data_IF_864415467839
#
_entry.id   IF_864415467839
#
_cell.length_a   1.000
_cell.length_b   1.000
_cell.length_c   1.000
_cell.angle_alpha   90.00
_cell.angle_beta   90.00
_cell.angle_gamma   90.00
#
_symmetry.space_group_name_H-M   'P 1'
#
loop_
_entity.id
_entity.type
_entity.pdbx_description
1 polymer ?
#
# COMPACT_ATOMS: atom_id res chain seq x y z
N UNK A 1 -30.91 -2.50 24.07
CA UNK A 1 -31.39 -2.68 22.48
C UNK A 1 -30.58 -2.33 21.65
N UNK A 2 -30.15 -0.76 21.15
CA UNK A 2 -29.10 0.19 20.29
C UNK A 2 -27.77 -0.10 20.76
N UNK A 3 -27.14 -0.81 22.00
CA UNK A 3 -26.18 -0.77 22.42
C UNK A 3 -25.80 -2.77 21.66
N UNK A 4 -26.61 -3.31 21.63
CA UNK A 4 -26.44 -5.19 21.40
C UNK A 4 -26.84 -4.80 19.79
N UNK A 5 -27.30 -3.88 18.97
CA UNK A 5 -27.56 -3.82 17.89
C UNK A 5 -26.02 -3.37 16.62
N UNK A 6 -25.37 -2.31 17.91
CA UNK A 6 -24.02 -1.28 17.80
C UNK A 6 -22.80 -2.41 17.73
N UNK A 7 -23.24 -3.70 18.66
CA UNK A 7 -22.10 -4.41 18.94
C UNK A 7 -21.87 -5.73 17.68
N UNK A 8 -23.57 -6.10 17.44
CA UNK A 8 -23.54 -6.79 15.90
C UNK A 8 -22.82 -6.34 14.68
N UNK A 9 -22.91 -4.97 14.74
CA UNK A 9 -22.73 -4.17 13.65
C UNK A 9 -21.05 -4.18 13.51
N UNK A 10 -20.52 -4.03 14.90
CA UNK A 10 -19.15 -3.59 14.54
C UNK A 10 -18.43 -5.24 15.05
N UNK A 11 -19.12 -6.61 15.00
CA UNK A 11 -18.71 -7.74 14.79
C UNK A 11 -18.86 -8.24 13.79
N UNK A 12 -19.69 -7.62 12.57
CA UNK A 12 -19.88 -7.88 11.36
C UNK A 12 -18.70 -6.95 10.13
N UNK A 13 -17.92 -5.73 11.01
CA UNK A 13 -17.29 -4.85 10.46
C UNK A 13 -15.64 -5.81 10.51
N UNK A 14 -15.48 -5.87 11.57
CA UNK A 14 -14.20 -6.73 11.54
C UNK A 14 -13.69 -7.32 10.63
N UNK A 15 -14.71 -8.34 10.26
CA UNK A 15 -13.89 -9.53 9.44
C UNK A 15 -13.81 -8.82 8.02
N UNK A 16 -14.75 -8.11 7.43
CA UNK A 16 -14.50 -6.98 6.73
C UNK A 16 -13.47 -6.76 6.13
N UNK A 17 -12.88 -5.94 7.52
CA UNK A 17 -11.96 -5.12 7.36
C UNK A 17 -10.40 -6.06 6.97
N UNK A 18 -10.54 -7.03 8.04
CA UNK A 18 -9.26 -8.42 7.81
C UNK A 18 -9.43 -8.75 6.49
N UNK A 19 -10.62 -9.00 6.01
CA UNK A 19 -10.80 -9.74 4.49
C UNK A 19 -10.36 -8.61 3.65
N UNK A 20 -10.25 -7.22 3.81
CA UNK A 20 -9.77 -6.28 2.70
C UNK A 20 -8.37 -5.85 3.07
N UNK A 21 -7.93 -6.03 4.41
CA UNK A 21 -6.19 -6.08 4.71
C UNK A 21 -5.79 -7.22 4.25
N UNK A 22 -5.72 -8.74 4.47
CA UNK A 22 -5.85 -10.02 3.77
C UNK A 22 -5.10 -9.75 1.91
N UNK A 23 -6.70 -9.23 1.41
CA UNK A 23 -6.90 -9.62 -0.01
C UNK A 23 -5.78 -8.43 -0.62
N UNK A 24 -5.76 -7.18 -0.21
CA UNK A 24 -4.40 -6.33 -0.30
C UNK A 24 -3.35 -6.54 -0.38
N UNK A 25 -2.98 -7.59 0.93
CA UNK A 25 -1.45 -8.53 0.98
C UNK A 25 -1.00 -9.13 -0.18
N UNK A 26 -1.97 -10.16 -0.51
CA UNK A 26 -2.62 -10.90 -1.10
C UNK A 26 -1.90 -10.92 -2.87
N UNK A 27 -3.29 -9.72 -3.30
CA UNK A 27 -3.35 -9.46 -4.35
C UNK A 27 -1.73 -8.49 -4.28
N UNK A 28 -1.42 -7.71 -4.12
CA UNK A 28 0.17 -6.63 -3.59
C UNK A 28 1.02 -7.41 -4.18
N UNK A 29 1.05 -9.18 -3.58
CA UNK A 29 1.96 -9.89 -3.37
C UNK A 29 2.21 -10.46 -5.13
N UNK A 30 0.88 -11.14 -5.35
CA UNK A 30 0.52 -12.00 -6.62
C UNK A 30 1.00 -10.78 -7.65
N UNK A 31 0.51 -9.48 -7.63
CA UNK A 31 0.40 -8.78 -8.79
C UNK A 31 1.64 -7.87 -8.53
N UNK A 32 2.81 -7.92 -7.81
CA UNK A 32 3.89 -6.84 -7.28
C UNK A 32 3.39 -5.49 -7.50
N UNK A 33 1.91 -5.34 -6.99
CA UNK A 33 1.44 -3.82 -7.06
C UNK A 33 2.37 -3.01 -6.08
N UNK A 34 2.28 -1.65 -6.47
CA UNK A 34 3.60 -0.68 -6.08
C UNK A 34 3.22 -0.33 -4.39
N UNK A 35 3.88 0.84 -4.13
CA UNK A 35 4.18 1.26 -2.43
C UNK A 35 2.61 2.07 -2.35
N UNK A 36 2.04 2.42 -2.93
CA UNK A 36 0.36 2.78 -2.63
C UNK A 36 -0.38 1.62 -1.76
N UNK A 37 0.07 0.26 -2.40
CA UNK A 37 -0.75 -0.45 -1.87
C UNK A 37 -0.29 -1.14 -0.63
N UNK A 38 1.03 -1.10 -0.38
CA UNK A 38 1.98 -0.91 0.69
C UNK A 38 1.45 -0.10 1.92
N UNK A 39 1.17 1.05 1.56
CA UNK A 39 0.35 1.96 2.93
C UNK A 39 -1.09 1.79 3.00
N UNK A 40 -1.65 1.24 2.38
CA UNK A 40 -2.97 0.82 2.34
C UNK A 40 -3.20 -0.15 3.40
N UNK A 41 -1.87 -1.10 2.96
CA UNK A 41 -2.00 -2.31 4.22
C UNK A 41 -1.99 -1.92 5.63
N UNK A 42 -0.95 -1.18 5.83
CA UNK A 42 -0.42 -0.26 7.23
C UNK A 42 -1.83 -0.08 7.70
N UNK A 43 -2.65 0.95 6.43
CA UNK A 43 -4.09 2.01 6.68
C UNK A 43 -4.72 0.78 7.44
N UNK A 44 -5.47 -0.33 6.85
CA UNK A 44 -6.73 -1.42 7.11
C UNK A 44 -6.16 -2.07 8.23
N UNK A 45 -4.59 -2.32 8.75
CA UNK A 45 -4.23 -2.90 9.42
C UNK A 45 -4.46 -2.13 10.83
N UNK A 46 -3.99 -0.75 10.72
CA UNK A 46 -4.39 0.09 12.02
C UNK A 46 -6.13 -0.09 12.13
N UNK A 47 -6.72 0.03 11.27
CA UNK A 47 -8.31 0.37 11.10
C UNK A 47 -8.74 -0.97 11.86
N UNK A 48 -8.10 -2.23 11.49
CA UNK A 48 -8.43 -3.13 12.04
C UNK A 48 -8.14 -3.36 13.43
N UNK A 49 -7.11 -3.08 13.91
CA UNK A 49 -6.98 -2.83 15.47
C UNK A 49 -7.64 -1.85 16.26
N UNK A 50 -7.99 -0.69 15.38
CA UNK A 50 -8.64 0.03 15.78
C UNK A 50 -10.14 -0.32 16.03
N UNK A 51 -10.43 -0.76 15.33
CA UNK A 51 -12.37 -1.67 15.10
C UNK A 51 -12.24 -2.79 16.13
N UNK A 52 -11.34 -3.77 16.60
CA UNK A 52 -10.78 -4.31 17.72
C UNK A 52 -10.71 -4.00 18.98
N UNK A 53 -10.11 -2.79 19.19
CA UNK A 53 -10.03 -2.51 20.45
C UNK A 53 -11.44 -1.85 20.68
N UNK A 54 -12.39 -0.99 19.56
CA UNK A 54 -13.66 -0.62 20.26
C UNK A 54 -14.24 -2.01 20.79
N UNK A 55 -14.64 -2.92 20.27
CA UNK A 55 -15.29 -4.16 20.79
C UNK A 55 -15.28 -4.52 22.25
N UNK A 56 -14.37 -4.51 23.41
CA UNK A 56 -14.35 -4.32 24.74
C UNK A 56 -15.21 -3.02 25.47
N UNK A 57 -15.13 -1.96 24.69
CA UNK A 57 -15.95 -0.88 25.08
C UNK A 57 -17.21 -0.71 25.48
N UNK A 58 -17.60 -1.98 24.66
CA UNK A 58 -19.61 -2.19 24.57
C UNK A 58 -20.16 -3.32 25.90
N UNK A 59 -18.92 -3.67 25.83
CA UNK A 59 -19.09 -5.35 26.73
C UNK A 59 -19.25 -4.95 28.23
N UNK A 60 -18.31 -4.46 28.50
CA UNK A 60 -18.04 -3.90 29.76
C UNK A 60 -18.03 -2.36 29.89
N UNK A 61 -19.17 -1.65 30.52
CA UNK A 61 -18.87 -0.27 30.93
C UNK A 61 -18.06 -0.29 32.24
N UNK A 62 -18.36 -1.32 32.99
CA UNK A 62 -17.98 -1.36 34.24
C UNK A 62 -16.42 -2.21 34.35
N UNK A 63 -16.21 -3.32 33.93
CA UNK A 63 -15.11 -4.26 34.04
C UNK A 63 -13.87 -3.09 33.46
N UNK A 64 -13.73 -2.74 32.39
CA UNK A 64 -12.75 -1.64 31.89
C UNK A 64 -12.29 -0.49 32.39
N UNK A 65 -12.88 -0.37 33.80
CA UNK A 65 -13.18 0.72 34.03
C UNK A 65 -12.71 0.59 35.72
N UNK A 66 -12.27 -0.42 36.04
CA UNK A 66 -11.69 -0.55 37.24
C UNK A 66 -10.48 -0.01 37.82
N UNK A 67 -10.36 1.17 38.39
CA UNK A 67 -9.36 1.92 38.86
C UNK A 67 -7.92 2.35 38.37
N UNK A 68 -7.39 1.41 36.87
CA UNK A 68 -6.40 1.98 36.32
C UNK A 68 -7.44 3.17 34.79
N UNK A 69 -8.47 2.87 34.93
CA UNK A 69 -8.96 3.00 33.91
C UNK A 69 -9.49 3.79 32.87
N UNK A 70 -9.75 5.31 33.11
CA UNK A 70 -9.85 6.55 32.39
C UNK A 70 -8.82 6.86 31.32
N UNK A 71 -7.76 7.08 32.41
CA UNK A 71 -6.26 7.99 31.15
C UNK A 71 -5.65 6.56 30.58
N UNK A 72 -5.60 5.33 30.81
CA UNK A 72 -4.89 3.88 30.21
C UNK A 72 -5.65 3.89 29.13
N UNK A 73 -7.05 4.01 29.31
CA UNK A 73 -8.14 3.67 28.08
C UNK A 73 -7.60 4.11 26.93
N UNK A 74 -8.05 5.85 27.55
CA UNK A 74 -8.00 7.45 26.49
C UNK A 74 -6.84 7.10 25.97
N UNK A 75 -5.97 6.73 26.49
CA UNK A 75 -4.41 6.79 26.00
C UNK A 75 -4.09 6.16 24.76
N UNK A 76 -4.59 4.67 24.91
CA UNK A 76 -4.57 4.01 24.13
C UNK A 76 -5.65 3.98 22.82
N UNK A 77 -6.85 4.68 23.01
CA UNK A 77 -7.41 5.11 22.43
C UNK A 77 -7.13 6.31 21.17
N UNK A 78 -6.68 6.77 21.55
CA UNK A 78 -6.04 8.15 21.16
C UNK A 78 -4.66 8.08 20.38
N UNK A 79 -4.18 7.12 21.08
CA UNK A 79 -3.12 6.76 19.98
C UNK A 79 -3.34 6.21 18.66
N UNK A 80 -3.97 4.57 18.70
CA UNK A 80 -4.66 4.31 17.62
C UNK A 80 -5.15 5.21 16.38
N UNK A 81 -6.01 6.48 16.77
CA UNK A 81 -6.70 7.44 16.33
C UNK A 81 -5.46 8.57 15.63
N UNK A 82 -4.46 8.68 16.25
CA UNK A 82 -3.43 9.30 15.59
C UNK A 82 -2.64 8.51 14.78
N UNK A 83 -2.19 7.26 14.93
CA UNK A 83 -1.47 6.24 14.19
C UNK A 83 -2.39 6.05 12.09
N UNK A 84 -3.85 5.83 12.91
CA UNK A 84 -4.63 5.59 11.67
C UNK A 84 -4.51 6.92 10.62
N UNK A 85 -4.56 8.35 11.33
CA UNK A 85 -4.76 9.55 10.61
C UNK A 85 -3.55 10.05 10.04
N UNK A 86 -2.47 9.30 11.11
CA UNK A 86 -0.49 9.49 10.05
C UNK A 86 -0.78 8.74 9.11
N UNK A 87 -1.23 7.22 8.85
CA UNK A 87 -1.08 6.51 7.89
C UNK A 87 -1.89 6.94 6.81
N UNK A 88 -2.94 7.55 6.95
CA UNK A 88 -3.70 8.12 5.48
C UNK A 88 -2.83 9.59 5.31
N UNK A 89 -2.32 10.42 5.68
CA UNK A 89 -1.75 11.58 5.68
C UNK A 89 -0.29 10.97 4.92
N UNK A 90 -0.32 10.40 5.46
CA UNK A 90 1.25 9.23 4.81
C UNK A 90 1.30 8.93 3.38
N UNK A 91 0.13 8.19 3.27
CA UNK A 91 -0.13 7.50 2.22
C UNK A 91 -0.32 8.79 0.61
N UNK A 92 -1.56 9.29 0.98
CA UNK A 92 -1.50 11.03 0.40
C UNK A 92 -0.80 11.52 -0.09
N UNK A 93 0.79 11.59 0.91
CA UNK A 93 2.32 12.46 0.85
C UNK A 93 2.89 11.37 -0.31
N UNK A 94 2.90 10.28 -0.08
CA UNK A 94 3.60 9.32 -1.13
C UNK A 94 2.86 8.99 -2.69
N UNK A 95 2.00 9.65 -2.78
CA UNK A 95 1.24 9.92 -3.85
C UNK A 95 1.28 11.24 -4.60
N UNK A 96 1.70 12.10 -4.26
CA UNK A 96 2.08 13.62 -4.14
C UNK A 96 3.48 13.59 -4.87
N UNK A 97 3.63 14.83 -5.66
CA UNK A 97 4.71 15.16 -5.95
C UNK A 97 4.95 16.49 -5.91
N UNK A 98 6.28 16.67 -5.93
CA UNK A 98 6.97 18.28 -5.94
C UNK A 98 6.68 19.32 -4.52
N UNK A 99 5.71 20.09 -4.56
CA UNK A 99 5.51 20.69 -3.83
C UNK A 99 4.48 20.35 -2.48
N UNK A 100 3.52 19.79 -2.91
CA UNK A 100 2.56 19.16 -2.07
C UNK A 100 2.84 18.12 -1.59
N UNK A 101 3.85 16.76 -1.65
CA UNK A 101 4.14 15.86 -1.46
C UNK A 101 5.31 16.40 0.17
N UNK A 102 5.98 17.53 0.02
CA UNK A 102 6.37 18.40 1.15
C UNK A 102 5.64 18.94 1.90
N UNK A 103 4.59 19.66 1.62
CA UNK A 103 3.32 19.85 2.49
C UNK A 103 2.37 18.97 3.36
N UNK A 104 2.36 17.72 2.70
CA UNK A 104 1.70 16.88 3.47
C UNK A 104 2.46 16.04 4.37
N UNK A 105 3.78 15.94 3.86
CA UNK A 105 4.55 14.98 5.07
C UNK A 105 4.92 15.92 6.06
N UNK A 106 5.46 17.53 5.59
CA UNK A 106 5.19 18.56 7.34
C UNK A 106 4.02 18.21 7.72
N UNK A 107 3.26 18.81 7.26
CA UNK A 107 1.83 18.85 8.33
C UNK A 107 1.75 17.42 9.29
N UNK A 108 1.72 16.35 7.98
CA UNK A 108 1.38 14.88 8.97
C UNK A 108 2.67 14.70 10.30
N UNK A 109 3.75 14.83 10.11
CA UNK A 109 4.48 14.50 10.84
C UNK A 109 4.25 15.87 11.99
N UNK A 110 4.20 17.15 11.81
CA UNK A 110 3.94 17.93 12.76
C UNK A 110 2.85 17.55 13.67
N UNK A 111 1.58 17.24 12.95
CA UNK A 111 0.61 16.71 13.82
C UNK A 111 0.93 15.73 14.84
N UNK A 112 1.34 14.24 14.17
CA UNK A 112 1.74 13.29 15.07
C UNK A 112 3.04 13.58 16.18
N UNK A 113 4.09 14.83 15.91
CA UNK A 113 4.82 15.12 17.06
C UNK A 113 4.02 15.87 17.73
N UNK A 114 3.16 17.04 17.57
CA UNK A 114 2.58 17.48 18.75
C UNK A 114 1.59 16.53 19.10
N UNK A 115 0.74 16.18 18.48
CA UNK A 115 -0.06 15.11 19.37
C UNK A 115 0.57 14.58 20.49
N UNK A 116 1.37 13.86 20.31
CA UNK A 116 2.12 12.82 21.33
C UNK A 116 2.60 13.87 22.17
N UNK A 117 3.28 14.63 22.17
CA UNK A 117 3.88 16.03 23.22
C UNK A 117 2.92 16.59 23.78
N UNK A 118 1.61 17.15 23.46
CA UNK A 118 0.42 17.42 24.01
C UNK A 118 0.12 16.17 25.13
N UNK A 119 -0.10 14.85 23.79
CA UNK A 119 -0.76 13.85 25.28
C UNK A 119 -0.26 13.60 26.25
N UNK A 120 1.43 13.41 26.32
CA UNK A 120 2.25 13.39 27.30
C UNK A 120 2.21 14.60 28.58
N UNK A 121 2.39 16.00 28.04
CA UNK A 121 2.22 16.95 28.88
C UNK A 121 0.56 16.83 29.59
N UNK A 122 -0.56 16.18 29.03
CA UNK A 122 -1.34 16.32 29.35
C UNK A 122 -1.47 14.86 30.93
N UNK A 123 -1.07 13.78 30.62
CA UNK A 123 -0.81 12.86 31.68
C UNK A 123 -0.21 13.13 32.82
N UNK A 124 1.69 13.76 32.01
CA UNK A 124 1.92 14.42 33.54
C UNK A 124 1.93 15.19 34.09
N UNK A 125 1.06 16.21 33.61
CA UNK A 125 0.95 18.03 34.10
C UNK A 125 -0.57 18.31 33.84
N UNK A 126 -1.27 17.83 33.21
CA UNK A 126 -2.84 18.85 33.08
C UNK A 126 -3.98 17.79 33.34
N UNK A 127 -4.04 16.85 33.65
CA UNK A 127 -5.07 15.37 33.77
C UNK A 127 -6.61 16.31 33.36
N UNK A 128 -6.38 17.08 34.44
CA UNK A 128 -7.62 18.05 34.60
C UNK A 128 -8.72 18.45 32.92
N UNK A 129 -7.51 19.16 32.41
CA UNK A 129 -7.61 19.28 31.04
C UNK A 129 -7.63 18.56 29.62
N UNK A 130 -7.82 17.17 30.17
CA UNK A 130 -7.22 16.27 28.88
C UNK A 130 -7.84 16.55 27.67
N UNK A 131 -9.36 16.16 28.20
CA UNK A 131 -10.09 16.21 26.95
C UNK A 131 -10.66 16.81 25.96
N UNK A 132 -10.25 18.28 27.00
CA UNK A 132 -10.55 19.75 25.93
C UNK A 132 -9.45 19.70 25.31
N UNK A 133 -7.66 19.70 25.32
CA UNK A 133 -6.67 19.73 24.75
C UNK A 133 -6.67 18.54 23.77
N UNK A 134 -7.16 17.31 24.11
CA UNK A 134 -7.17 16.27 22.80
C UNK A 134 -8.40 16.05 22.13
N UNK A 135 -9.50 17.17 22.36
CA UNK A 135 -10.41 17.56 20.94
C UNK A 135 -10.08 18.61 20.24
N UNK A 136 -9.31 19.48 20.79
CA UNK A 136 -8.80 20.09 20.21
C UNK A 136 -7.94 19.56 18.75
N UNK A 137 -7.28 18.64 19.03
CA UNK A 137 -6.36 18.20 17.93
C UNK A 137 -7.26 17.37 16.84
N UNK A 138 -8.74 17.34 17.08
CA UNK A 138 -9.71 16.93 16.10
C UNK A 138 -9.97 18.11 15.22
N UNK A 139 -9.42 19.20 15.18
CA UNK A 139 -10.18 20.31 14.61
C UNK A 139 -8.20 20.34 13.84
N UNK A 140 -7.69 20.45 14.54
CA UNK A 140 -6.10 19.88 13.69
C UNK A 140 -6.13 18.70 12.71
N UNK A 141 -7.11 17.86 13.23
CA UNK A 141 -6.98 16.66 11.96
C UNK A 141 -7.81 16.97 11.04
N UNK A 142 -8.59 17.71 11.17
CA UNK A 142 -9.65 18.04 9.79
C UNK A 142 -9.10 19.00 9.09
N UNK A 143 -7.78 20.29 9.22
CA UNK A 143 -7.47 21.16 8.43
C UNK A 143 -6.42 20.48 8.19
N UNK A 144 -6.02 19.83 8.39
CA UNK A 144 -4.76 18.50 7.54
C UNK A 144 -5.54 17.25 6.56
N UNK A 145 -6.35 17.01 7.22
CA UNK A 145 -7.99 15.87 5.97
C UNK A 145 -8.37 17.34 4.65
N UNK A 146 -8.36 18.36 5.04
CA UNK A 146 -9.30 19.56 4.48
C UNK A 146 -7.52 19.66 3.26
N UNK A 147 -6.33 19.26 3.62
CA UNK A 147 -5.14 19.78 2.50
C UNK A 147 -5.37 18.04 1.80
N UNK A 148 -5.23 17.39 2.49
CA UNK A 148 -5.46 16.10 1.92
C UNK A 148 -6.43 16.08 0.50
N UNK A 149 -7.29 16.38 1.27
CA UNK A 149 -8.54 16.41 -0.01
C UNK A 149 -7.93 17.31 -1.03
N UNK A 150 -7.35 18.69 -1.10
CA UNK A 150 -7.27 19.71 -1.84
C UNK A 150 -6.37 18.79 -2.74
N UNK A 151 -5.19 18.05 -2.16
CA UNK A 151 -3.99 17.55 -2.76
C UNK A 151 -4.46 15.86 -3.97
N UNK A 152 -5.59 15.21 -3.37
CA UNK A 152 -6.57 14.21 -3.58
C UNK A 152 -7.07 14.91 -5.01
N UNK A 153 -7.80 16.06 -4.83
CA UNK A 153 -8.41 17.12 -6.44
C UNK A 153 -7.70 17.17 -7.22
N UNK A 154 -6.56 17.32 -7.10
CA UNK A 154 -5.39 17.81 -7.70
C UNK A 154 -4.75 16.05 -8.41
N UNK A 155 -4.56 15.10 -7.40
CA UNK A 155 -4.37 14.24 -8.11
C UNK A 155 -5.42 13.40 -9.49
N UNK A 156 -6.71 13.66 -8.87
CA UNK A 156 -8.04 13.05 -9.20
C UNK A 156 -7.58 13.86 -10.81
N UNK A 157 -7.35 15.16 -11.15
CA UNK A 157 -7.58 15.57 -12.37
C UNK A 157 -6.47 15.82 -13.31
N UNK A 158 -5.20 14.85 -12.58
CA UNK A 158 -4.16 14.84 -13.40
C UNK A 158 -4.32 13.27 -14.12
N UNK A 159 -4.72 12.51 -13.47
CA UNK A 159 -4.97 11.29 -13.42
C UNK A 159 -6.36 10.57 -12.85
N UNK A 160 -6.96 9.82 -13.62
CA UNK A 160 -8.22 9.42 -12.54
C UNK A 160 -7.95 8.12 -12.58
N UNK A 161 -7.09 7.38 -12.40
CA UNK A 161 -6.64 6.28 -11.62
C UNK A 161 -7.22 5.66 -10.72
N UNK A 162 -7.60 4.26 -10.58
CA UNK A 162 -8.49 4.16 -9.02
C UNK A 162 -7.71 4.26 -8.00
N UNK A 163 -6.71 4.28 -7.50
CA UNK A 163 -5.94 4.79 -6.49
C UNK A 163 -5.95 6.56 -6.40
N UNK A 164 -6.27 7.16 -6.92
CA UNK A 164 -6.44 8.41 -6.67
C UNK A 164 -8.13 9.00 -6.62
N UNK A 165 -8.79 8.10 -7.11
CA UNK A 165 -10.18 8.14 -6.83
C UNK A 165 -10.66 7.50 -5.32
N UNK A 166 -9.78 6.63 -4.97
CA UNK A 166 -9.59 6.05 -3.81
C UNK A 166 -9.18 7.33 -2.69
N UNK A 167 -7.60 8.28 -2.75
CA UNK A 167 -7.52 9.10 -2.69
C UNK A 167 -8.77 10.34 -1.76
N UNK A 168 -9.28 10.32 -2.99
CA UNK A 168 -10.42 11.52 -2.98
C UNK A 168 -11.48 11.06 -2.20
N UNK A 169 -12.05 9.97 -2.57
CA UNK A 169 -13.37 9.08 -1.35
C UNK A 169 -12.72 9.40 -0.02
N UNK A 170 -11.33 8.35 0.48
CA UNK A 170 -11.35 8.59 1.68
C UNK A 170 -11.61 9.58 2.16
N UNK A 171 -10.86 10.75 1.52
CA UNK A 171 -10.34 11.84 2.26
C UNK A 171 -11.82 13.00 2.94
N UNK A 172 -13.45 12.79 1.76
CA UNK A 172 -13.92 13.00 2.21
C UNK A 172 -14.79 12.21 3.47
N UNK A 173 -14.46 11.07 3.16
CA UNK A 173 -15.07 9.86 4.30
C UNK A 173 -14.41 10.20 5.69
N UNK A 174 -13.46 10.44 5.69
CA UNK A 174 -12.41 10.91 7.13
C UNK A 174 -12.58 12.16 7.63
N UNK A 175 -13.18 13.45 6.91
CA UNK A 175 -14.05 14.39 7.16
C UNK A 175 -14.93 14.35 7.88
N UNK A 176 -16.15 13.68 7.20
CA UNK A 176 -17.10 13.28 7.56
C UNK A 176 -16.45 12.71 8.89
N UNK A 177 -16.67 11.42 9.48
CA UNK A 177 -15.87 10.78 10.33
C UNK A 177 -15.62 11.56 11.41
N UNK A 178 -14.55 12.70 10.94
CA UNK A 178 -13.71 13.23 12.32
C UNK A 178 -14.44 14.40 12.53
N UNK A 179 -15.57 15.47 11.65
CA UNK A 179 -16.54 15.72 11.84
C UNK A 179 -17.95 15.41 12.95
N UNK A 180 -18.43 14.19 12.72
CA UNK A 180 -19.31 13.74 13.32
C UNK A 180 -18.54 13.47 15.09
N UNK A 181 -17.67 12.91 14.81
CA UNK A 181 -16.80 12.58 16.24
C UNK A 181 -16.41 13.96 17.00
N UNK A 182 -16.03 14.97 16.61
CA UNK A 182 -15.36 16.46 17.19
C UNK A 182 -16.22 17.42 17.46
N UNK A 183 -17.69 17.11 16.56
CA UNK A 183 -18.43 18.65 16.23
C UNK A 183 -19.47 18.09 16.84
N UNK A 184 -19.76 16.84 16.80
CA UNK A 184 -21.62 16.64 16.94
C UNK A 184 -21.28 15.96 18.71
N UNK A 185 -22.06 16.47 19.68
CA UNK A 185 -21.83 16.24 20.77
C UNK A 185 -22.90 15.97 21.18
N UNK A 186 -24.65 15.56 21.01
CA UNK A 186 -25.41 15.00 21.59
C UNK A 186 -25.25 13.81 21.78
N UNK A 187 -26.48 13.36 22.31
CA UNK A 187 -26.45 12.19 23.49
C UNK A 187 -26.78 11.10 21.93
N UNK A 188 -27.18 10.95 21.16
CA UNK A 188 -27.59 10.05 20.05
C UNK A 188 -26.68 9.14 19.71
N UNK A 189 -26.51 8.18 20.75
CA UNK A 189 -25.77 6.97 20.22
C UNK A 189 -25.47 6.17 19.19
N UNK A 190 -26.66 6.55 18.17
CA UNK A 190 -26.76 5.89 16.67
C UNK A 190 -25.32 6.55 16.13
N UNK A 191 -25.17 8.12 15.97
CA UNK A 191 -24.41 9.51 15.09
C UNK A 191 -23.02 8.76 15.87
N UNK A 192 -23.20 9.20 17.16
CA UNK A 192 -21.99 8.90 17.90
C UNK A 192 -20.87 7.62 17.48
N UNK A 193 -22.00 6.72 16.74
CA UNK A 193 -20.54 5.23 16.42
C UNK A 193 -21.08 5.28 14.23
N UNK A 194 -21.50 6.26 14.06
CA UNK A 194 -21.13 6.63 12.65
C UNK A 194 -20.09 6.09 12.14
N UNK A 195 -19.04 6.16 12.42
CA UNK A 195 -18.14 6.13 12.01
C UNK A 195 -17.44 4.62 11.34
N UNK A 196 -18.46 3.91 12.68
CA UNK A 196 -18.03 2.07 12.31
C UNK A 196 -18.60 1.90 10.59
N UNK A 197 -19.79 2.58 10.17
CA UNK A 197 -19.93 2.25 8.88
C UNK A 197 -18.72 3.14 8.15
N UNK A 198 -18.39 4.17 8.66
CA UNK A 198 -17.44 5.02 7.75
C UNK A 198 -16.78 3.81 7.24
N UNK A 199 -16.05 2.90 8.68
CA UNK A 199 -14.99 1.83 8.19
C UNK A 199 -14.91 0.94 7.21
N UNK A 200 -16.39 0.57 7.00
CA UNK A 200 -17.33 -0.24 6.33
C UNK A 200 -16.63 -0.17 5.36
N UNK A 201 -17.20 1.51 4.85
CA UNK A 201 -17.36 1.87 3.12
C UNK A 201 -15.83 2.23 2.98
N UNK A 202 -15.02 2.44 3.79
CA UNK A 202 -13.66 2.37 3.03
C UNK A 202 -13.40 1.01 3.06
N UNK A 203 -13.12 -0.05 3.57
CA UNK A 203 -12.71 -1.00 3.40
C UNK A 203 -13.69 -1.45 2.56
N UNK A 204 -14.93 -1.44 2.15
CA UNK A 204 -15.34 -2.16 0.87
C UNK A 204 -14.56 -1.16 -0.61
N UNK A 205 -14.10 0.29 -0.42
CA UNK A 205 -13.90 0.86 -1.65
C UNK A 205 -12.20 0.11 -1.83
N UNK A 206 -11.56 -0.14 -0.81
CA UNK A 206 -10.21 -0.91 -0.37
C UNK A 206 -10.10 -1.90 -1.20
N UNK A 207 -10.83 -3.25 -0.72
CA UNK A 207 -11.62 -4.35 -2.05
C UNK A 207 -11.06 -3.93 -3.22
N UNK A 208 -11.92 -2.85 -4.06
CA UNK A 208 -12.43 -2.47 -4.93
C UNK A 208 -11.47 -1.81 -5.58
N UNK A 209 -10.71 -0.82 -5.11
CA UNK A 209 -9.37 -0.25 -5.85
C UNK A 209 -8.43 -1.43 -5.74
N UNK A 210 -8.09 -2.38 -4.80
CA UNK A 210 -6.79 -3.17 -5.53
C UNK A 210 -7.34 -4.02 -6.59
N UNK A 211 -8.59 -4.76 -7.00
CA UNK A 211 -9.29 -5.59 -7.98
C UNK A 211 -8.70 -4.83 -8.43
N UNK A 212 -9.42 -3.60 -9.07
CA UNK A 212 -9.67 -2.74 -10.21
C UNK A 212 -7.73 -2.40 -10.79
N UNK A 213 -6.81 -2.00 -10.11
CA UNK A 213 -5.56 -1.71 -9.68
C UNK A 213 -5.14 -3.37 -10.60
N UNK A 214 -4.84 -4.48 -10.17
CA UNK A 214 -4.74 -5.54 -10.22
C UNK A 214 -5.10 -6.04 -11.81
N UNK A 215 -6.51 -5.46 -12.20
CA UNK A 215 -7.29 -5.78 -13.57
C UNK A 215 -6.42 -4.71 -14.26
N UNK A 216 -6.25 -3.50 -13.75
CA UNK A 216 -5.99 -2.65 -14.85
C UNK A 216 -4.32 -3.32 -15.05
N UNK A 217 -3.45 -4.01 -14.55
CA UNK A 217 -1.93 -4.33 -14.15
C UNK A 217 -2.11 -5.42 -15.07
N UNK A 218 -3.61 -5.66 -15.37
CA UNK A 218 -3.29 -7.53 -16.31
C UNK A 218 -3.81 -6.91 -17.49
N UNK A 219 -4.18 -5.81 -17.83
CA UNK A 219 -4.73 -5.50 -18.97
C UNK A 219 -3.00 -4.81 -19.90
N UNK A 220 -2.68 -4.16 -19.03
CA UNK A 220 -1.27 -3.20 -19.41
C UNK A 220 -0.31 -4.62 -19.92
N UNK A 221 -0.44 -5.93 -19.29
CA UNK A 221 0.23 -7.67 -19.50
C UNK A 221 -0.75 -7.81 -21.03
N UNK A 222 -0.78 -6.94 -22.81
CA UNK A 222 -0.98 -7.49 -23.58
C UNK A 222 -0.05 -8.67 -23.38
N UNK A 223 -0.52 -9.83 -24.05
CA UNK A 223 0.41 -10.50 -24.35
C UNK A 223 0.96 -10.95 -25.22
N UNK A 224 0.46 -9.86 -26.19
CA UNK A 224 1.06 -9.41 -27.38
C UNK A 224 2.08 -8.41 -27.48
N UNK A 225 2.61 -7.77 -26.20
CA UNK A 225 3.46 -6.91 -26.35
C UNK A 225 4.66 -7.53 -25.48
N UNK A 226 4.73 -8.59 -24.78
CA UNK A 226 5.83 -9.07 -24.68
C UNK A 226 6.29 -9.42 -25.64
N UNK A 227 7.66 -8.70 -26.02
CA UNK A 227 8.76 -9.25 -27.45
C UNK A 227 9.04 -10.58 -26.93
N UNK A 228 8.76 -11.26 -28.21
CA UNK A 228 8.64 -12.68 -28.18
C UNK A 228 10.45 -13.06 -28.01
N UNK A 229 10.86 -14.15 -27.54
CA UNK A 229 12.42 -14.77 -27.46
C UNK A 229 13.35 -14.07 -28.84
N UNK A 230 12.57 -14.20 -29.52
CA UNK A 230 13.62 -14.26 -31.11
C UNK A 230 13.58 -12.52 -31.33
N UNK A 231 12.53 -11.87 -30.95
CA UNK A 231 12.80 -10.47 -31.01
C UNK A 231 13.94 -10.04 -30.04
N UNK A 232 13.47 -10.18 -28.74
CA UNK A 232 14.67 -10.02 -27.78
C UNK A 232 15.89 -10.42 -28.00
N UNK A 233 16.28 -11.42 -28.30
CA UNK A 233 17.55 -12.12 -29.09
C UNK A 233 18.23 -10.78 -29.76
N UNK A 234 17.35 -10.43 -30.97
CA UNK A 234 17.88 -10.05 -32.04
C UNK A 234 18.23 -8.89 -31.67
N UNK A 235 17.38 -7.77 -30.85
CA UNK A 235 17.83 -6.91 -30.29
C UNK A 235 19.50 -7.01 -29.43
N UNK A 236 19.29 -7.82 -28.35
CA UNK A 236 20.84 -8.28 -27.88
C UNK A 236 21.61 -8.36 -28.71
N UNK A 237 21.32 -9.27 -29.98
CA UNK A 237 22.51 -9.40 -31.28
C UNK A 237 22.95 -8.13 -31.58
N UNK A 238 22.34 -6.99 -31.83
CA UNK A 238 22.65 -5.85 -32.19
C UNK A 238 22.96 -5.18 -31.32
N UNK A 239 22.62 -4.91 -30.33
CA UNK A 239 23.31 -3.99 -28.68
C UNK A 239 24.75 -4.34 -28.49
N UNK A 240 25.16 -5.87 -28.59
CA UNK A 240 26.30 -6.28 -27.65
C UNK A 240 27.12 -6.99 -28.83
N UNK A 241 26.72 -6.37 -30.25
CA UNK A 241 27.41 -6.99 -31.56
C UNK A 241 27.63 -8.39 -31.75
N UNK A 242 26.48 -9.46 -31.36
CA UNK A 242 27.28 -11.03 -31.16
C UNK A 242 27.05 -11.06 -32.82
N UNK A 243 28.31 -12.33 -32.77
CA UNK A 243 28.46 -13.12 -33.90
C UNK A 243 27.23 -13.62 -34.61
N UNK A 244 26.74 -14.25 -35.71
CA UNK A 244 26.16 -15.25 -36.27
C UNK A 244 26.10 -16.47 -34.87
N UNK A 245 27.42 -16.95 -34.79
CA UNK A 245 27.68 -18.16 -34.25
C UNK A 245 27.48 -18.15 -32.96
N UNK A 246 27.80 -17.15 -32.42
CA UNK A 246 27.20 -16.74 -30.34
C UNK A 246 25.59 -16.68 -30.68
N UNK A 247 24.76 -15.90 -31.71
CA UNK A 247 23.56 -16.08 -31.98
C UNK A 247 23.01 -17.53 -31.77
N UNK A 248 23.40 -18.14 -32.54
CA UNK A 248 23.05 -19.67 -32.44
C UNK A 248 23.09 -20.21 -31.26
N UNK A 249 24.16 -20.03 -30.72
CA UNK A 249 24.82 -20.69 -29.26
C UNK A 249 24.12 -20.28 -28.18
N UNK A 250 23.95 -18.63 -28.62
CA UNK A 250 22.79 -18.33 -27.20
C UNK A 250 21.22 -18.54 -27.27
N UNK A 251 20.50 -19.16 -28.56
CA UNK A 251 19.35 -19.55 -28.66
C UNK A 251 19.48 -20.86 -28.74
N UNK A 252 20.67 -21.65 -28.34
CA UNK A 252 20.91 -23.39 -28.13
C UNK A 252 20.60 -22.89 -26.39
N UNK A 253 21.68 -22.24 -25.52
CA UNK A 253 21.26 -21.95 -24.26
C UNK A 253 20.03 -21.53 -23.84
N UNK A 254 19.44 -20.73 -24.10
CA UNK A 254 17.90 -20.67 -24.31
C UNK A 254 17.29 -21.70 -24.34
N UNK A 255 17.32 -22.85 -24.96
CA UNK A 255 16.91 -23.97 -25.09
C UNK A 255 17.36 -25.34 -23.96
N UNK A 256 18.10 -24.71 -23.45
CA UNK A 256 18.83 -25.38 -21.75
C UNK A 256 19.61 -26.44 -22.46
N UNK A 257 20.31 -26.55 -23.93
CA UNK A 257 20.88 -27.45 -23.89
C UNK A 257 22.68 -27.00 -23.57
N UNK A 258 22.99 -28.54 -23.37
CA UNK A 258 24.23 -28.58 -22.59
C UNK A 258 25.27 -28.34 -23.78
N UNK A 259 26.69 -28.45 -23.49
CA UNK A 259 27.57 -27.98 -24.27
C UNK A 259 27.92 -29.22 -25.55
N UNK A 260 28.04 -30.04 -24.92
CA UNK A 260 27.65 -31.50 -25.82
C UNK A 260 26.62 -31.29 -27.07
N UNK A 261 25.31 -31.29 -26.54
CA UNK A 261 24.66 -31.12 -27.44
C UNK A 261 24.28 -30.02 -28.67
N UNK A 262 24.80 -28.58 -28.14
CA UNK A 262 25.28 -27.61 -28.73
C UNK A 262 26.51 -28.14 -29.74
N UNK A 263 27.67 -28.81 -29.27
CA UNK A 263 28.60 -28.94 -30.23
C UNK A 263 27.75 -30.35 -31.50
N UNK A 264 27.17 -31.26 -31.05
CA UNK A 264 26.65 -31.90 -31.74
C UNK A 264 25.53 -31.33 -33.12
N UNK A 265 24.88 -30.44 -32.87
CA UNK A 265 23.47 -29.69 -33.31
C UNK A 265 24.51 -28.90 -34.37
N UNK A 266 25.92 -28.07 -33.70
CA UNK A 266 26.28 -27.65 -34.92
C UNK A 266 27.68 -27.85 -35.82
N UNK A 267 27.60 -28.98 -35.23
CA UNK A 267 28.81 -29.91 -36.04
C UNK A 267 30.10 -29.45 -35.70
N UNK A 268 30.66 -28.92 -34.37
CA UNK A 268 31.71 -28.59 -33.58
C UNK A 268 32.02 -28.91 -32.30
N UNK A 269 33.36 -28.93 -31.96
CA UNK A 269 34.07 -29.66 -30.81
C UNK A 269 33.40 -28.90 -29.74
N UNK A 270 33.16 -29.79 -29.05
CA UNK A 270 32.89 -29.37 -27.02
C UNK A 270 33.81 -28.20 -26.42
N UNK A 271 35.13 -28.23 -26.89
CA UNK A 271 36.02 -27.18 -27.05
C UNK A 271 35.82 -25.79 -27.43
N UNK A 272 35.08 -25.93 -29.06
CA UNK A 272 34.65 -24.72 -29.52
C UNK A 272 33.92 -23.99 -28.93
N UNK A 273 32.72 -25.07 -28.74
CA UNK A 273 31.18 -24.45 -27.57
C UNK A 273 32.14 -23.48 -26.74
N UNK A 274 32.71 -24.08 -25.88
CA UNK A 274 33.11 -23.37 -24.85
C UNK A 274 33.76 -22.13 -24.70
N UNK A 275 34.43 -22.34 -25.81
CA UNK A 275 34.82 -20.85 -26.59
C UNK A 275 34.17 -19.85 -26.85
N UNK A 276 32.87 -20.21 -27.77
CA UNK A 276 32.37 -19.07 -27.90
C UNK A 276 31.24 -18.91 -27.00
N UNK A 277 31.20 -19.88 -25.78
CA UNK A 277 30.36 -19.31 -24.89
C UNK A 277 31.15 -18.40 -24.07
N UNK A 278 32.19 -18.29 -23.54
CA UNK A 278 33.05 -17.91 -23.50
C UNK A 278 33.31 -16.29 -23.66
N UNK A 279 33.00 -16.14 -25.10
CA UNK A 279 33.34 -15.02 -25.96
C UNK A 279 31.62 -14.42 -25.75
N UNK A 280 31.01 -15.16 -25.92
CA UNK A 280 29.24 -14.69 -25.56
C UNK A 280 29.13 -13.79 -24.10
N UNK A 281 29.97 -14.92 -23.54
CA UNK A 281 29.82 -14.03 -22.14
C UNK A 281 29.68 -12.98 -21.81
N UNK A 282 31.01 -12.64 -21.71
CA UNK A 282 32.20 -11.84 -22.33
C UNK A 282 31.26 -10.04 -22.74
N UNK A 283 30.72 -10.26 -23.82
CA UNK A 283 30.19 -9.49 -24.79
C UNK A 283 29.02 -9.12 -24.15
N UNK A 284 28.43 -9.91 -23.28
CA UNK A 284 27.15 -9.81 -22.82
C UNK A 284 27.14 -9.30 -21.12
N UNK A 285 28.62 -9.06 -20.84
CA UNK A 285 28.70 -9.05 -19.25
C UNK A 285 28.25 -9.98 -18.39
N UNK A 286 27.84 -11.30 -18.59
CA UNK A 286 27.44 -12.00 -17.92
C UNK A 286 28.49 -12.57 -17.07
N UNK A 287 28.55 -13.60 -15.62
CA UNK A 287 29.33 -14.03 -15.19
C UNK A 287 29.19 -15.32 -15.18
N UNK A 288 28.02 -15.94 -15.16
CA UNK A 288 27.34 -17.21 -15.43
C UNK A 288 26.27 -17.32 -16.63
N UNK A 289 26.21 -18.60 -17.34
CA UNK A 289 25.23 -19.22 -18.18
C UNK A 289 23.75 -18.39 -17.94
N UNK A 290 23.45 -18.61 -16.86
CA UNK A 290 21.95 -18.17 -16.25
C UNK A 290 22.15 -16.86 -16.08
N UNK A 291 23.03 -15.68 -16.06
CA UNK A 291 23.16 -14.65 -16.43
C UNK A 291 22.59 -13.67 -17.71
N UNK A 292 23.33 -14.80 -18.78
CA UNK A 292 22.43 -14.37 -19.93
C UNK A 292 21.06 -14.70 -20.61
N UNK A 293 20.82 -15.93 -19.87
CA UNK A 293 19.21 -16.16 -19.95
C UNK A 293 18.29 -15.37 -19.14
N UNK A 294 18.82 -14.94 -18.06
CA UNK A 294 18.09 -13.47 -17.34
C UNK A 294 17.81 -12.16 -18.13
N UNK A 295 19.11 -11.95 -18.69
CA UNK A 295 19.01 -10.73 -19.86
C UNK A 295 18.09 -10.72 -20.67
N UNK A 296 17.52 -12.14 -21.75
CA UNK A 296 16.93 -12.11 -22.38
C UNK A 296 15.43 -12.16 -22.04
N UNK A 297 15.04 -12.90 -20.88
CA UNK A 297 14.09 -12.51 -19.85
C UNK A 297 13.65 -11.12 -19.80
N UNK A 298 14.70 -10.27 -19.30
CA UNK A 298 14.95 -9.09 -19.13
C UNK A 298 14.78 -8.29 -20.16
N UNK A 299 14.68 -8.41 -21.94
CA UNK A 299 14.88 -7.45 -22.87
C UNK A 299 13.15 -8.06 -22.72
N UNK A 300 13.03 -9.07 -22.71
CA UNK A 300 11.14 -9.36 -23.28
C UNK A 300 10.45 -8.08 -22.21
N UNK A 301 10.83 -7.97 -20.97
CA UNK A 301 10.02 -7.39 -20.42
C UNK A 301 10.07 -6.03 -20.85
N UNK A 302 10.78 -5.46 -21.17
CA UNK A 302 11.45 -3.93 -21.84
C UNK A 302 10.43 -3.50 -22.80
N UNK A 303 9.56 -2.30 -22.48
CA UNK A 303 8.86 -1.64 -23.50
C UNK A 303 9.56 -0.78 -24.21
#
# INVERSE_FOLDING_TARGET
MVLIIILYINALIIPVIAAAFVTVIVLRKVKHLGNFFFDLELFLLALLITSAAYLPMYYDYEFVFLDLGNITYSIGWNLLWMIYAFLWFRMISNKAEGKAKRIVSFLSLAYAISYVTAWVICILFISDKYEIIMNSFGYIQLAVLAVCLIVSIGLFRKEASAENKYCLAGSLLLIVETSFIYIYSGENVFLKNAHVFIWFIIAMISIFTVFRSAGDSAKDIDPYSLKTEEEALLELKTEYQLTERETDIYRMILKGKSNKEIGEELFIGDATVKTHIHNLLKKLSASKRIDAILLVNEKMQEK
#
